data_IF_633752549874
#
_entry.id   IF_633752549874
#
_cell.length_a   1.000
_cell.length_b   1.000
_cell.length_c   1.000
_cell.angle_alpha   90.00
_cell.angle_beta   90.00
_cell.angle_gamma   90.00
#
_symmetry.space_group_name_H-M   'P 1'
#
loop_
_entity.id
_entity.type
_entity.pdbx_description
1 polymer ?
#
# COMPACT_ATOMS: atom_id res chain seq x y z
N UNK A 1 -56.19 -37.31 13.51
CA UNK A 1 -55.70 -36.05 14.83
C UNK A 1 -54.05 -35.75 15.11
N UNK A 2 -53.58 -37.20 14.84
CA UNK A 2 -51.97 -36.89 15.41
C UNK A 2 -50.84 -35.88 14.23
N UNK A 3 -51.56 -35.54 13.04
CA UNK A 3 -51.06 -34.93 11.86
C UNK A 3 -51.10 -33.14 12.04
N UNK A 4 -52.12 -32.93 12.68
CA UNK A 4 -52.67 -31.36 13.00
C UNK A 4 -51.85 -31.15 14.15
N UNK A 5 -50.94 -32.01 15.35
CA UNK A 5 -50.62 -31.66 16.18
C UNK A 5 -48.92 -31.34 16.36
N UNK A 6 -48.58 -31.89 15.20
CA UNK A 6 -47.18 -32.35 14.31
C UNK A 6 -46.54 -30.63 13.96
N UNK A 7 -47.64 -30.59 13.07
CA UNK A 7 -47.99 -29.10 12.50
C UNK A 7 -47.85 -27.69 13.39
N UNK A 8 -48.60 -27.84 14.13
CA UNK A 8 -48.53 -27.12 14.98
C UNK A 8 -47.28 -26.85 16.01
N UNK A 9 -46.24 -27.83 16.19
CA UNK A 9 -45.43 -28.11 17.29
C UNK A 9 -44.14 -27.55 16.18
N UNK A 10 -43.71 -27.97 14.58
CA UNK A 10 -43.27 -27.24 13.97
C UNK A 10 -43.53 -25.82 13.38
N UNK A 11 -44.80 -25.40 13.60
CA UNK A 11 -44.96 -23.35 13.70
C UNK A 11 -44.12 -22.89 14.84
N UNK A 12 -43.89 -23.53 16.02
CA UNK A 12 -43.88 -22.85 17.38
C UNK A 12 -42.29 -23.43 17.42
N UNK A 13 -42.04 -24.30 16.98
CA UNK A 13 -40.78 -24.31 16.61
C UNK A 13 -39.86 -23.51 15.99
N UNK A 14 -40.19 -22.83 14.64
CA UNK A 14 -39.91 -21.98 14.02
C UNK A 14 -40.31 -20.26 14.53
N UNK A 15 -41.84 -20.41 15.14
CA UNK A 15 -41.72 -19.53 15.62
C UNK A 15 -40.32 -18.61 16.76
N UNK A 16 -40.01 -19.42 17.63
CA UNK A 16 -38.66 -19.62 18.36
C UNK A 16 -37.71 -19.13 18.10
N UNK A 17 -37.10 -20.05 16.74
CA UNK A 17 -35.97 -19.80 15.85
C UNK A 17 -36.08 -18.33 15.31
N UNK A 18 -37.13 -17.38 14.67
CA UNK A 18 -37.23 -16.45 14.78
C UNK A 18 -36.91 -14.81 16.26
N UNK A 19 -36.90 -15.61 17.26
CA UNK A 19 -36.75 -14.34 18.40
C UNK A 19 -35.57 -14.15 18.72
N UNK A 20 -34.64 -14.95 18.00
CA UNK A 20 -33.33 -14.67 18.58
C UNK A 20 -32.44 -13.59 17.30
N UNK A 21 -32.96 -13.24 16.04
CA UNK A 21 -32.41 -12.13 15.64
C UNK A 21 -32.73 -11.27 16.62
N UNK A 22 -31.52 -10.48 16.89
CA UNK A 22 -31.12 -9.70 17.59
C UNK A 22 -31.26 -8.45 16.85
N UNK A 23 -32.54 -7.68 16.83
CA UNK A 23 -32.47 -6.06 15.84
C UNK A 23 -31.55 -5.17 16.74
N UNK A 24 -30.53 -5.18 15.38
CA UNK A 24 -29.87 -3.90 16.20
C UNK A 24 -30.54 -2.59 16.49
N UNK A 25 -30.68 -2.43 17.47
CA UNK A 25 -30.99 -1.22 18.25
C UNK A 25 -30.50 0.40 17.48
N UNK A 26 -31.88 0.52 16.74
CA UNK A 26 -31.27 1.68 15.37
C UNK A 26 -31.20 3.17 16.94
N UNK A 27 -30.22 3.34 16.54
CA UNK A 27 -29.60 4.46 17.77
C UNK A 27 -29.14 5.76 16.38
N UNK A 28 -30.22 6.33 16.34
CA UNK A 28 -29.90 7.55 15.14
C UNK A 28 -28.53 8.91 15.46
N UNK A 29 -28.84 8.94 16.96
CA UNK A 29 -27.74 10.05 17.57
C UNK A 29 -26.13 9.01 17.10
N UNK A 30 -25.81 7.78 17.78
CA UNK A 30 -25.21 6.75 17.47
C UNK A 30 -24.49 6.91 15.91
N UNK A 31 -25.47 6.50 14.99
CA UNK A 31 -25.32 6.78 13.33
C UNK A 31 -24.49 8.00 13.29
N UNK A 32 -25.14 8.99 13.55
CA UNK A 32 -24.70 10.26 13.37
C UNK A 32 -23.55 10.91 13.55
N UNK A 33 -23.14 10.03 14.79
CA UNK A 33 -21.82 10.64 15.20
C UNK A 33 -20.57 9.60 14.57
N UNK A 34 -21.20 8.56 14.17
CA UNK A 34 -20.37 7.83 13.30
C UNK A 34 -19.72 8.19 12.09
N UNK A 35 -20.92 8.86 11.63
CA UNK A 35 -20.83 9.30 10.19
C UNK A 35 -20.09 10.90 10.28
N UNK A 36 -19.95 11.49 11.39
CA UNK A 36 -19.41 12.80 11.50
C UNK A 36 -18.11 12.62 11.70
N UNK A 37 -17.76 11.06 12.73
CA UNK A 37 -16.49 10.81 13.18
C UNK A 37 -15.41 10.24 11.79
N UNK A 38 -16.31 9.30 10.66
CA UNK A 38 -15.84 8.93 9.58
C UNK A 38 -15.07 9.74 8.43
N UNK A 39 -16.71 10.81 8.46
CA UNK A 39 -15.77 12.29 7.58
C UNK A 39 -14.54 13.14 7.96
N UNK A 40 -14.79 13.01 9.01
CA UNK A 40 -13.58 14.29 10.10
C UNK A 40 -12.55 13.22 10.13
N UNK A 41 -12.03 11.72 10.14
CA UNK A 41 -11.42 11.38 9.86
C UNK A 41 -10.35 11.43 9.02
N UNK A 42 -11.11 11.45 7.67
CA UNK A 42 -10.73 11.42 6.17
C UNK A 42 -10.72 13.25 6.19
N UNK A 43 -10.57 13.97 6.31
CA UNK A 43 -10.34 15.70 6.45
C UNK A 43 -9.06 15.12 6.80
N UNK A 44 -9.20 14.74 8.64
CA UNK A 44 -7.29 14.98 8.77
C UNK A 44 -6.75 14.30 8.42
N UNK A 45 -6.70 13.35 7.83
CA UNK A 45 -6.31 12.28 7.36
C UNK A 45 -5.46 12.55 6.01
N UNK A 46 -6.24 13.46 5.08
CA UNK A 46 -5.96 14.65 4.12
C UNK A 46 -4.90 15.58 4.59
N UNK A 47 -4.82 15.85 5.55
CA UNK A 47 -4.55 16.59 6.34
C UNK A 47 -2.63 16.49 6.36
N UNK A 48 -2.92 14.67 6.72
CA UNK A 48 -1.71 14.35 6.69
C UNK A 48 -1.56 14.48 8.88
N UNK A 49 -2.68 14.58 9.12
CA UNK A 49 -2.90 14.73 10.87
C UNK A 49 -3.29 13.09 11.52
N UNK A 50 -2.37 12.04 11.34
CA UNK A 50 -2.93 10.57 11.30
C UNK A 50 -3.49 10.37 12.46
N UNK A 51 -2.68 11.25 13.69
CA UNK A 51 -2.88 10.98 14.98
C UNK A 51 -4.20 11.45 15.81
N UNK A 52 -4.79 12.64 15.05
CA UNK A 52 -6.34 12.74 15.56
C UNK A 52 -7.38 12.04 14.61
N UNK A 53 -6.66 11.74 13.14
CA UNK A 53 -7.34 10.51 12.09
C UNK A 53 -7.73 9.35 13.47
N UNK A 54 -6.92 8.53 13.26
CA UNK A 54 -6.37 7.62 13.92
C UNK A 54 -7.18 7.24 15.38
N UNK A 55 -7.34 8.20 16.09
CA UNK A 55 -7.97 8.25 17.27
C UNK A 55 -9.76 8.62 17.11
N UNK A 56 -9.91 9.35 15.60
CA UNK A 56 -11.61 8.84 15.85
C UNK A 56 -11.93 7.69 14.93
N UNK A 57 -11.39 7.00 14.02
CA UNK A 57 -11.57 6.01 14.02
C UNK A 57 -11.32 4.80 14.97
N UNK A 58 -10.71 4.70 16.04
CA UNK A 58 -10.84 4.00 17.29
C UNK A 58 -12.42 4.84 18.12
N UNK A 59 -12.33 5.78 18.13
CA UNK A 59 -13.78 5.57 18.91
C UNK A 59 -14.67 5.05 17.90
N UNK A 60 -14.86 5.13 16.88
CA UNK A 60 -15.84 4.53 16.06
C UNK A 60 -16.03 3.05 15.92
N UNK A 61 -14.70 2.26 16.31
CA UNK A 61 -14.41 1.11 16.66
C UNK A 61 -15.36 0.63 18.02
N UNK A 62 -15.04 1.97 18.89
CA UNK A 62 -15.53 1.46 20.50
C UNK A 62 -17.28 1.61 20.20
N UNK A 63 -17.39 2.36 19.32
CA UNK A 63 -19.60 2.52 19.29
C UNK A 63 -19.42 1.48 18.35
N UNK A 64 -19.22 0.77 17.76
CA UNK A 64 -19.46 -0.07 16.74
C UNK A 64 -18.32 -0.86 16.32
N UNK A 65 -18.07 -2.22 16.93
CA UNK A 65 -16.43 -2.72 16.51
C UNK A 65 -16.98 -3.92 15.03
N UNK A 66 -18.04 -3.60 14.49
CA UNK A 66 -17.71 -4.22 13.06
C UNK A 66 -17.77 -3.83 11.98
N UNK A 67 -17.75 -2.19 12.17
CA UNK A 67 -17.61 -1.12 11.14
C UNK A 67 -16.23 -1.26 10.46
N UNK A 68 -16.77 -1.83 9.71
CA UNK A 68 -15.73 -2.44 8.49
C UNK A 68 -14.69 -0.99 7.73
N UNK A 69 -15.42 -0.04 7.46
CA UNK A 69 -14.72 1.04 6.41
C UNK A 69 -13.90 1.82 7.69
N UNK A 70 -14.33 1.76 8.66
CA UNK A 70 -13.79 2.66 9.87
C UNK A 70 -12.06 1.69 10.09
N UNK A 71 -12.43 0.17 9.84
CA UNK A 71 -11.25 -0.47 10.41
C UNK A 71 -10.34 -0.32 9.03
N UNK A 72 -10.64 -0.07 8.11
CA UNK A 72 -9.72 -0.16 6.79
C UNK A 72 -9.19 0.88 6.74
N UNK A 73 -9.89 2.63 7.16
CA UNK A 73 -9.50 3.63 7.22
C UNK A 73 -8.30 3.45 8.15
N UNK A 74 -8.98 3.22 9.74
CA UNK A 74 -7.51 3.11 9.79
C UNK A 74 -6.34 2.10 9.93
N UNK A 75 -6.15 1.17 9.39
CA UNK A 75 -5.21 0.69 8.71
C UNK A 75 -4.92 1.13 7.80
N UNK A 76 -5.26 1.93 6.85
CA UNK A 76 -4.24 3.05 5.86
C UNK A 76 -4.15 4.09 6.55
N UNK A 77 -4.53 4.76 7.69
CA UNK A 77 -3.61 5.80 8.26
C UNK A 77 -2.50 5.35 9.01
N UNK A 78 -2.38 3.73 9.34
CA UNK A 78 -1.33 3.16 10.08
C UNK A 78 -0.28 3.08 9.11
N UNK A 79 -0.60 2.60 7.58
CA UNK A 79 -0.01 2.63 6.78
C UNK A 79 0.32 3.89 6.40
N UNK A 80 0.24 5.18 6.32
CA UNK A 80 0.42 6.46 5.77
C UNK A 80 1.34 7.09 7.12
N UNK A 81 1.08 5.84 8.40
CA UNK A 81 2.21 6.69 9.27
C UNK A 81 3.04 5.89 9.42
N UNK A 82 3.64 4.87 8.86
CA UNK A 82 4.88 4.15 8.40
C UNK A 82 4.57 3.12 9.50
N UNK A 83 3.08 2.61 10.29
CA UNK A 83 3.06 1.86 10.91
C UNK A 83 2.77 0.26 10.66
N UNK A 84 3.22 -0.35 9.35
CA UNK A 84 3.08 -1.11 8.90
C UNK A 84 2.84 -2.62 9.38
N UNK A 85 3.32 -2.45 10.80
CA UNK A 85 2.97 -3.85 11.04
C UNK A 85 1.26 -3.30 11.61
N UNK A 86 0.86 -2.46 12.43
CA UNK A 86 -0.07 -2.43 12.81
C UNK A 86 -1.31 -2.29 12.14
N UNK A 87 -1.36 -1.78 10.77
CA UNK A 87 -2.16 -1.75 9.37
C UNK A 87 -2.08 -3.46 9.13
N UNK A 88 -1.20 -4.13 9.22
CA UNK A 88 -1.09 -5.58 8.64
C UNK A 88 -2.14 -6.49 9.35
N UNK A 89 -2.00 -6.11 10.72
CA UNK A 89 -2.91 -6.93 11.80
C UNK A 89 -4.30 -7.03 11.35
N UNK A 90 -4.78 -5.17 11.23
CA UNK A 90 -5.90 -4.82 11.35
C UNK A 90 -6.58 -5.35 9.86
N UNK A 91 -5.62 -5.38 9.06
CA UNK A 91 -6.25 -5.86 7.35
C UNK A 91 -6.38 -7.44 8.14
N UNK A 92 -5.65 -7.92 8.38
CA UNK A 92 -5.90 -9.83 8.53
C UNK A 92 -6.97 -9.69 8.81
N UNK A 93 -7.03 -9.27 9.80
CA UNK A 93 -8.55 -9.59 10.75
C UNK A 93 -9.88 -9.38 10.10
N UNK A 94 -9.67 -8.53 9.14
CA UNK A 94 -10.78 -8.02 7.83
C UNK A 94 -10.48 -8.79 7.02
N UNK A 95 -9.51 -9.63 6.27
CA UNK A 95 -9.50 -10.13 5.14
C UNK A 95 -10.04 -11.83 5.75
N UNK A 96 -9.67 -11.78 7.33
CA UNK A 96 -10.55 -13.50 7.45
C UNK A 96 -11.91 -13.93 7.46
N UNK A 97 -12.66 -13.27 7.93
CA UNK A 97 -13.98 -12.11 7.98
C UNK A 97 -14.54 -12.16 6.28
N UNK A 98 -13.66 -11.29 5.77
CA UNK A 98 -14.05 -11.06 4.22
C UNK A 98 -12.90 -10.98 3.41
N UNK A 99 -12.83 -12.47 2.93
CA UNK A 99 -11.15 -12.44 1.78
C UNK A 99 -11.71 -12.06 0.74
N UNK A 100 -12.44 -11.32 -0.08
CA UNK A 100 -12.70 -11.09 -0.83
C UNK A 100 -13.20 -9.28 -0.73
N UNK A 101 -13.17 -8.70 0.47
CA UNK A 101 -12.94 -7.27 0.53
C UNK A 101 -12.24 -6.90 -0.37
N UNK A 102 -12.86 -5.22 -1.19
CA UNK A 102 -12.08 -4.98 -2.14
C UNK A 102 -11.13 -4.28 -1.92
N UNK A 103 -11.29 -3.70 -0.80
CA UNK A 103 -10.89 -2.29 -0.20
C UNK A 103 -9.75 -2.82 0.90
N UNK A 104 -9.85 -3.67 1.44
CA UNK A 104 -9.10 -4.60 2.60
C UNK A 104 -7.70 -4.82 1.42
N UNK A 105 -7.98 -5.70 1.02
CA UNK A 105 -7.27 -6.31 -0.79
C UNK A 105 -6.00 -5.35 -1.31
N UNK A 106 -7.09 -4.24 -1.59
CA UNK A 106 -6.31 -2.87 -2.03
C UNK A 106 -5.50 -2.73 -1.02
N UNK A 107 -5.85 -1.94 0.59
CA UNK A 107 -4.83 -1.87 1.20
C UNK A 107 -3.93 -2.67 1.95
N UNK A 108 -4.27 -4.15 2.27
CA UNK A 108 -3.04 -5.04 2.19
C UNK A 108 -1.92 -5.34 1.17
N UNK A 109 -2.23 -4.66 -0.34
CA UNK A 109 -1.26 -4.40 -1.66
C UNK A 109 -0.53 -3.40 -1.23
N UNK A 110 -0.93 -2.24 -0.86
CA UNK A 110 -0.40 -0.98 -0.41
C UNK A 110 0.71 -0.86 0.47
N UNK A 111 0.03 -1.71 1.93
CA UNK A 111 0.33 -1.60 2.87
C UNK A 111 1.64 -2.45 2.99
N UNK A 112 1.80 -3.64 2.40
CA UNK A 112 3.43 -4.80 2.16
C UNK A 112 4.26 -3.70 1.08
N UNK A 113 3.46 -3.00 0.09
CA UNK A 113 4.54 -2.34 -0.93
C UNK A 113 5.38 -1.18 0.29
N UNK A 114 4.17 0.04 0.63
CA UNK A 114 4.87 0.39 1.83
C UNK A 114 6.29 0.30 2.46
N UNK A 115 5.49 -0.86 3.16
CA UNK A 115 6.89 -1.53 4.21
C UNK A 115 8.33 -2.13 3.71
N UNK A 116 8.29 -2.05 2.42
CA UNK A 116 9.18 -2.81 1.05
C UNK A 116 8.80 -4.20 1.49
N UNK A 117 8.11 -5.10 1.48
CA UNK A 117 7.55 -6.41 1.60
C UNK A 117 7.00 -6.62 -0.15
N UNK A 118 8.05 -6.68 -1.06
CA UNK A 118 7.24 -6.82 -2.24
C UNK A 118 6.42 -7.76 -2.66
N UNK A 119 6.93 -9.16 -2.12
CA UNK A 119 6.97 -9.84 -2.22
C UNK A 119 5.21 -10.50 -1.72
N UNK A 120 4.82 -10.47 -0.36
CA UNK A 120 3.71 -10.13 0.06
C UNK A 120 2.60 -9.48 -0.50
N UNK A 121 3.10 -8.23 -0.88
CA UNK A 121 2.44 -6.89 -2.50
C UNK A 121 1.98 -8.14 -2.94
N UNK A 122 2.83 -8.78 -3.55
CA UNK A 122 2.18 -9.07 -5.59
C UNK A 122 1.59 -10.01 -5.12
N UNK A 123 1.83 -11.41 -3.65
CA UNK A 123 0.62 -12.05 -3.40
C UNK A 123 -0.99 -11.43 -2.99
N UNK A 124 -1.05 -10.49 -2.22
CA UNK A 124 -2.16 -9.44 -2.03
C UNK A 124 -3.00 -9.31 -3.24
N UNK A 125 -2.07 -8.53 -4.27
CA UNK A 125 -2.53 -7.97 -5.57
C UNK A 125 -3.07 -9.48 -6.39
N UNK A 126 -2.34 -10.70 -6.44
CA UNK A 126 -2.58 -11.71 -7.23
C UNK A 126 -3.73 -12.31 -6.53
N UNK A 127 -4.52 -12.36 -5.20
CA UNK A 127 -5.46 -12.47 -4.78
C UNK A 127 -6.54 -11.50 -4.85
N UNK A 128 -6.00 -10.39 -5.40
CA UNK A 128 -7.76 -9.06 -5.97
C UNK A 128 -7.71 -9.45 -7.51
N UNK A 129 -6.48 -10.38 -7.98
CA UNK A 129 -6.94 -10.42 -9.28
C UNK A 129 -7.64 -11.50 -9.45
N UNK A 130 -7.88 -12.80 -8.64
CA UNK A 130 -8.86 -14.17 -8.59
C UNK A 130 -10.05 -13.29 -8.14
N UNK A 131 -10.84 -12.49 -7.47
CA UNK A 131 -12.15 -11.96 -6.76
C UNK A 131 -12.37 -10.73 -7.40
N UNK A 132 -11.51 -10.17 -8.56
CA UNK A 132 -11.64 -9.28 -9.55
C UNK A 132 -10.81 -8.73 -10.59
N UNK A 133 -11.47 -9.86 -11.01
CA UNK A 133 -10.16 -9.80 -12.62
C UNK A 133 -10.70 -8.80 -13.53
N UNK A 134 -11.59 -7.72 -13.57
CA UNK A 134 -11.97 -6.62 -14.50
C UNK A 134 -10.96 -5.44 -13.76
N UNK A 135 -10.40 -5.77 -12.86
CA UNK A 135 -10.01 -4.44 -12.03
C UNK A 135 -8.45 -4.28 -12.26
N UNK A 136 -7.94 -3.58 -13.54
CA UNK A 136 -6.51 -3.42 -14.00
C UNK A 136 -5.48 -2.94 -12.59
N UNK A 137 -6.04 -2.25 -11.72
CA UNK A 137 -5.68 -1.68 -10.83
C UNK A 137 -4.36 -2.72 -9.85
N UNK A 138 -5.15 -3.56 -9.62
CA UNK A 138 -4.30 -5.24 -8.91
C UNK A 138 -3.29 -5.44 -9.94
N UNK A 139 -3.46 -5.98 -10.90
CA UNK A 139 -2.36 -6.01 -12.11
C UNK A 139 -1.44 -5.10 -12.04
N UNK A 140 -1.54 -3.75 -12.43
CA UNK A 140 -0.96 -2.65 -12.01
C UNK A 140 0.14 -2.81 -11.24
N UNK A 141 -0.62 -3.06 -9.76
CA UNK A 141 0.32 -2.62 -8.40
C UNK A 141 0.93 -4.02 -8.42
N UNK A 142 1.21 -5.08 -8.91
CA UNK A 142 1.25 -6.65 -8.80
C UNK A 142 2.66 -6.17 -10.10
N UNK A 143 2.61 -5.65 -10.25
CA UNK A 143 4.03 -5.14 -11.83
C UNK A 143 4.38 -4.16 -11.34
N UNK A 144 4.22 -3.20 -10.75
CA UNK A 144 5.03 -2.00 -9.75
C UNK A 144 5.74 -2.84 -8.65
N UNK A 145 4.77 -3.74 -7.81
CA UNK A 145 6.20 -4.67 -6.34
C UNK A 145 6.98 -5.36 -7.61
N UNK A 146 6.71 -6.02 -8.38
CA UNK A 146 7.39 -7.05 -9.08
C UNK A 146 8.93 -6.19 -9.54
N UNK A 147 8.88 -4.69 -9.84
CA UNK A 147 9.65 -4.11 -10.69
C UNK A 147 10.78 -3.95 -9.40
N UNK A 148 10.39 -3.26 -8.27
CA UNK A 148 10.75 -2.88 -6.99
C UNK A 148 11.49 -4.18 -6.41
N UNK A 149 11.06 -4.95 -6.39
CA UNK A 149 11.65 -6.57 -5.98
C UNK A 149 12.64 -6.60 -6.33
N UNK A 150 12.68 -6.41 -8.21
CA UNK A 150 13.90 -6.97 -9.18
C UNK A 150 15.19 -5.59 -8.85
N UNK A 151 14.74 -4.21 -8.96
CA UNK A 151 15.43 -3.82 -8.48
C UNK A 151 16.64 -3.40 -7.27
N UNK A 152 15.70 -4.20 -6.14
CA UNK A 152 16.63 -4.29 -5.11
C UNK A 152 17.65 -5.82 -5.20
N UNK A 153 17.20 -6.62 -5.86
CA UNK A 153 17.78 -8.01 -6.06
C UNK A 153 19.14 -7.71 -6.87
N UNK A 154 18.87 -7.03 -8.18
CA UNK A 154 19.99 -7.13 -9.30
C UNK A 154 19.52 -6.00 -10.10
N UNK A 155 20.18 -4.69 -10.26
CA UNK A 155 20.23 -3.76 -11.09
C UNK A 155 21.29 -3.24 -11.55
N UNK A 156 21.84 -3.98 -12.72
CA UNK A 156 23.31 -3.47 -13.36
C UNK A 156 22.84 -1.81 -13.34
N UNK A 157 23.69 -0.81 -13.31
CA UNK A 157 23.51 -0.13 -12.97
C UNK A 157 24.06 1.32 -14.37
N UNK A 158 23.80 1.97 -15.06
CA UNK A 158 24.94 2.38 -16.07
C UNK A 158 24.22 4.32 -15.40
N UNK A 159 25.44 4.90 -15.29
CA UNK A 159 25.57 6.30 -14.63
C UNK A 159 26.06 6.78 -15.64
N UNK A 160 25.47 8.70 -15.82
CA UNK A 160 26.23 8.98 -16.97
C UNK A 160 26.51 10.33 -16.07
N UNK A 161 27.78 10.55 -16.48
CA UNK A 161 28.00 12.40 -15.42
C UNK A 161 28.29 13.14 -16.84
N UNK A 162 28.09 14.12 -16.67
CA UNK A 162 28.92 15.46 -17.55
C UNK A 162 29.11 16.76 -16.60
N UNK A 163 30.10 17.51 -16.80
CA UNK A 163 30.21 18.69 -16.39
C UNK A 163 31.11 19.23 -16.85
N UNK A 164 31.44 20.61 -16.26
CA UNK A 164 32.28 21.69 -17.08
C UNK A 164 32.98 22.31 -16.00
N UNK A 165 34.51 22.86 -16.39
CA UNK A 165 35.11 23.75 -15.14
C UNK A 165 35.69 24.88 -15.96
N UNK A 166 35.93 26.15 -15.19
CA UNK A 166 36.16 27.38 -16.06
C UNK A 166 37.92 28.04 -15.40
N UNK A 167 38.91 27.50 -15.84
CA UNK A 167 40.16 27.58 -15.24
C UNK A 167 39.85 29.44 -15.84
N UNK A 168 40.83 30.40 -14.75
CA UNK A 168 40.50 31.87 -15.36
C UNK A 168 41.96 31.60 -16.27
N UNK A 169 41.67 32.46 -17.31
CA UNK A 169 42.50 32.52 -18.90
C UNK A 169 42.45 31.50 -19.59
N UNK A 170 41.52 30.30 -19.83
CA UNK A 170 41.50 29.30 -20.38
C UNK A 170 39.92 28.85 -21.33
N UNK A 171 40.35 28.04 -22.58
CA UNK A 171 38.96 27.30 -22.68
C UNK A 171 38.42 26.35 -21.96
N UNK A 172 36.92 26.17 -21.61
CA UNK A 172 36.51 25.66 -20.56
C UNK A 172 36.63 23.91 -21.06
N UNK A 173 37.08 23.58 -19.43
CA UNK A 173 36.91 21.91 -19.74
C UNK A 173 35.76 21.05 -19.88
N UNK A 174 35.83 20.16 -20.42
CA UNK A 174 34.77 19.27 -20.45
C UNK A 174 35.02 18.23 -19.67
N UNK A 175 34.41 17.39 -19.28
CA UNK A 175 34.43 16.48 -18.04
C UNK A 175 32.60 15.55 -18.59
N UNK A 176 33.20 14.15 -19.35
CA UNK A 176 32.48 12.92 -19.16
C UNK A 176 32.72 11.80 -18.27
N UNK A 177 31.79 10.93 -17.73
CA UNK A 177 32.12 10.01 -17.24
C UNK A 177 30.82 9.02 -17.23
N UNK A 178 31.58 8.08 -18.32
CA UNK A 178 30.30 6.75 -18.10
C UNK A 178 30.93 5.69 -17.60
N UNK A 179 29.86 5.06 -16.37
CA UNK A 179 30.00 4.01 -15.84
C UNK A 179 28.93 3.21 -15.27
N UNK A 180 29.18 1.48 -16.08
CA UNK A 180 28.54 0.40 -15.97
C UNK A 180 29.17 -0.30 -15.09
N UNK A 181 27.85 -0.42 -14.20
CA UNK A 181 27.82 -1.61 -12.89
C UNK A 181 27.44 -2.57 -13.25
N UNK A 182 27.92 -4.17 -12.83
CA UNK A 182 27.32 -5.14 -13.08
C UNK A 182 27.16 -6.09 -11.96
N UNK A 183 25.77 -6.21 -11.12
CA UNK A 183 25.89 -6.60 -9.58
C UNK A 183 26.03 -8.31 -9.86
N UNK A 184 26.38 -9.18 -9.61
CA UNK A 184 26.76 -10.56 -9.58
C UNK A 184 26.45 -11.03 -8.08
N UNK A 185 24.89 -12.23 -8.00
CA UNK A 185 24.78 -12.62 -7.19
C UNK A 185 25.90 -13.05 -5.55
N UNK A 186 26.80 -13.52 -6.22
CA UNK A 186 27.61 -13.83 -5.20
C UNK A 186 28.98 -13.66 -4.83
N UNK A 187 29.08 -12.23 -5.64
CA UNK A 187 30.42 -11.72 -6.11
C UNK A 187 30.91 -10.27 -5.78
N UNK A 188 29.49 -9.35 -5.36
CA UNK A 188 29.31 -8.40 -4.99
C UNK A 188 29.51 -7.26 -6.48
N UNK A 189 29.55 -6.31 -6.72
CA UNK A 189 29.69 -5.93 -7.78
C UNK A 189 31.03 -5.51 -8.62
N UNK A 190 30.72 -5.44 -10.23
CA UNK A 190 32.11 -5.05 -10.78
C UNK A 190 31.59 -3.65 -11.82
N UNK A 191 32.18 -2.46 -11.82
CA UNK A 191 32.09 -1.17 -11.92
C UNK A 191 33.40 -1.11 -13.18
N UNK A 192 33.10 -0.81 -14.46
CA UNK A 192 33.31 -0.30 -15.66
C UNK A 192 33.24 1.22 -15.54
N UNK A 193 33.99 1.78 -15.55
CA UNK A 193 34.22 3.88 -15.58
C UNK A 193 35.19 3.86 -16.62
N UNK A 194 35.01 4.98 -17.79
CA UNK A 194 35.23 5.75 -18.57
C UNK A 194 35.32 6.84 -18.35
N UNK A 195 36.27 7.78 -18.33
CA UNK A 195 36.45 9.36 -18.01
C UNK A 195 37.36 9.96 -19.33
N UNK A 196 36.52 10.79 -19.78
CA UNK A 196 36.56 11.89 -20.86
C UNK A 196 37.31 12.84 -20.29
N UNK A 197 38.17 13.82 -20.49
CA UNK A 197 38.68 15.01 -19.97
C UNK A 197 39.50 15.79 -21.57
N UNK A 198 38.81 17.20 -21.90
CA UNK A 198 39.33 17.43 -23.12
C UNK A 198 40.74 18.54 -22.99
N UNK A 199 41.74 18.16 -21.97
CA UNK A 199 42.84 18.97 -21.61
C UNK A 199 43.89 18.86 -22.27
N UNK A 200 43.94 20.17 -23.20
CA UNK A 200 44.81 20.63 -24.16
C UNK A 200 44.50 20.63 -25.43
N UNK A 201 43.48 21.54 -26.15
CA UNK A 201 43.42 22.12 -27.60
C UNK A 201 43.92 23.41 -27.39
N UNK A 202 45.35 23.35 -27.10
CA UNK A 202 45.97 24.81 -27.07
C UNK A 202 46.38 24.90 -28.18
N UNK A 203 45.90 25.75 -29.61
CA UNK A 203 46.65 26.49 -30.91
C UNK A 203 47.60 26.79 -30.65
N UNK A 204 48.99 25.40 -31.19
CA UNK A 204 50.11 26.77 -31.19
C UNK A 204 50.46 27.62 -31.77
N UNK A 205 50.19 28.93 -31.78
CA UNK A 205 50.57 29.53 -32.50
C UNK A 205 52.13 29.56 -32.54
N UNK A 206 52.79 29.17 -33.80
CA UNK A 206 54.19 29.45 -33.60
C UNK A 206 54.13 31.29 -34.34
N UNK A 207 55.01 31.38 -33.40
CA UNK A 207 55.73 33.06 -33.53
C UNK A 207 56.55 32.58 -34.58
#
# INVERSE_FOLDING_TARGET
MKSLSWQISFFILTLFLFSELKAQEYNADKESRILYLFEKSRELAAENNYTLAAKNCKEILSLDSLNTDAAILLARIYSWNAQYDSAATIISEILEKHPSSYDALEAATDNEFAAGRYKSSIEYAKIAQKHFPDKEVFKSKEIRADLELKRGQKSNRIHLQFWSDFIEGNDPWLFGSFTYTKKFKKSGSLSLRYNYANRYQKKRTSV
#
